data_IF_821314656827
#
_entry.id   IF_821314656827
#
_cell.length_a   1.000
_cell.length_b   1.000
_cell.length_c   1.000
_cell.angle_alpha   90.00
_cell.angle_beta   90.00
_cell.angle_gamma   90.00
#
_symmetry.space_group_name_H-M   'P 1'
#
loop_
_entity.id
_entity.type
_entity.pdbx_description
1 polymer ?
#
# COMPACT_ATOMS: atom_id res chain seq x y z
N UNK A 1 -49.91 -40.52 3.72
CA UNK A 1 -50.84 -39.76 3.84
C UNK A 1 -50.38 -38.65 5.79
N UNK A 2 -49.79 -37.46 5.84
CA UNK A 2 -49.32 -36.71 6.46
C UNK A 2 -48.70 -35.37 5.91
N UNK A 3 -48.94 -34.65 5.23
CA UNK A 3 -49.44 -32.96 5.96
C UNK A 3 -48.60 -32.39 5.54
N UNK A 4 -48.37 -31.41 5.02
CA UNK A 4 -47.78 -30.38 4.35
C UNK A 4 -47.88 -29.26 5.23
N UNK A 5 -47.03 -28.46 5.54
CA UNK A 5 -47.07 -26.86 6.48
C UNK A 5 -46.00 -25.70 5.68
N UNK A 6 -45.97 -25.44 4.93
CA UNK A 6 -46.53 -23.96 4.90
C UNK A 6 -45.96 -22.59 5.10
N UNK A 7 -45.29 -22.24 4.26
CA UNK A 7 -45.06 -21.15 5.09
C UNK A 7 -45.97 -20.10 5.31
N UNK A 8 -45.38 -19.24 6.23
CA UNK A 8 -45.94 -17.57 6.54
C UNK A 8 -45.16 -16.54 6.33
N UNK A 9 -45.39 -15.94 5.47
CA UNK A 9 -44.48 -14.54 5.66
C UNK A 9 -44.88 -13.60 6.60
N UNK A 10 -43.64 -12.56 6.75
CA UNK A 10 -44.10 -11.58 7.61
C UNK A 10 -43.93 -10.53 7.02
N UNK A 11 -44.02 -9.64 6.40
CA UNK A 11 -44.05 -8.16 5.75
C UNK A 11 -44.11 -7.03 6.90
N UNK A 12 -42.31 -6.80 7.31
CA UNK A 12 -42.49 -5.72 8.09
C UNK A 12 -42.69 -4.08 7.54
N UNK A 13 -42.97 -3.40 7.91
CA UNK A 13 -43.61 -2.01 7.59
C UNK A 13 -42.30 -1.26 7.63
N UNK A 14 -42.83 -0.38 6.19
CA UNK A 14 -41.91 0.91 6.31
C UNK A 14 -42.70 2.16 6.58
N UNK A 15 -42.39 2.26 7.95
CA UNK A 15 -42.44 3.95 8.26
C UNK A 15 -42.65 5.03 7.64
N UNK A 16 -42.89 5.85 6.94
CA UNK A 16 -42.96 7.06 6.28
C UNK A 16 -43.52 7.96 7.30
N UNK A 17 -42.11 9.18 7.63
CA UNK A 17 -42.54 10.03 8.08
C UNK A 17 -43.00 10.81 7.23
N UNK A 18 -44.13 11.79 7.51
CA UNK A 18 -44.93 12.69 6.89
C UNK A 18 -43.73 14.25 7.11
N UNK A 19 -43.84 14.87 6.21
CA UNK A 19 -43.59 16.49 6.91
C UNK A 19 -44.22 17.26 6.09
N UNK A 20 -45.08 17.99 6.67
CA UNK A 20 -45.85 18.85 5.73
C UNK A 20 -45.60 20.18 5.90
N UNK A 21 -45.78 21.17 4.77
CA UNK A 21 -45.86 22.46 4.69
C UNK A 21 -45.00 23.48 5.41
N UNK A 22 -44.31 23.99 4.94
CA UNK A 22 -44.97 25.94 4.04
C UNK A 22 -44.26 26.85 5.05
N UNK A 23 -43.70 27.71 4.52
CA UNK A 23 -43.76 29.28 4.59
C UNK A 23 -42.03 29.57 3.52
N UNK A 24 -43.02 30.62 3.19
CA UNK A 24 -42.96 31.85 1.88
C UNK A 24 -42.06 32.38 2.58
N UNK A 25 -41.19 33.73 2.56
CA UNK A 25 -41.24 34.82 2.13
C UNK A 25 -40.88 34.96 0.82
N UNK A 26 -41.80 35.83 -0.28
CA UNK A 26 -41.36 36.49 -1.44
C UNK A 26 -40.15 37.99 -0.39
N UNK A 27 -38.94 38.00 -1.33
CA UNK A 27 -38.50 39.84 -1.06
C UNK A 27 -37.45 39.65 -2.30
N UNK A 28 -38.70 40.78 -3.37
CA UNK A 28 -38.16 41.19 -4.50
C UNK A 28 -36.83 41.75 -4.40
N UNK A 29 -36.16 41.47 -4.75
CA UNK A 29 -34.86 42.24 -5.40
C UNK A 29 -34.76 42.54 -6.85
N UNK A 30 -34.25 43.75 -7.03
CA UNK A 30 -34.51 44.54 -8.44
C UNK A 30 -33.29 44.29 -9.44
N UNK A 31 -34.14 43.80 -10.56
CA UNK A 31 -33.09 43.83 -11.50
C UNK A 31 -32.55 45.13 -12.16
N UNK A 32 -31.50 45.54 -11.47
CA UNK A 32 -30.93 46.58 -12.09
C UNK A 32 -29.73 45.90 -13.20
N UNK A 33 -30.24 45.81 -14.44
CA UNK A 33 -29.31 45.45 -15.90
C UNK A 33 -28.87 46.73 -16.08
N UNK A 34 -27.80 46.95 -15.75
CA UNK A 34 -26.80 48.04 -16.35
C UNK A 34 -25.05 47.65 -16.20
N UNK A 35 -25.07 47.21 -17.87
CA UNK A 35 -23.20 47.37 -17.73
C UNK A 35 -22.36 46.95 -17.10
N UNK A 36 -21.96 45.08 -16.89
CA UNK A 36 -20.66 44.91 -16.56
C UNK A 36 -20.31 44.17 -18.28
N UNK A 37 -19.27 44.80 -18.76
CA UNK A 37 -18.62 44.33 -19.99
C UNK A 37 -18.16 43.20 -19.58
N UNK A 38 -18.80 41.65 -20.36
CA UNK A 38 -18.24 40.55 -20.60
C UNK A 38 -16.54 40.10 -20.40
N UNK A 39 -15.91 40.36 -19.60
CA UNK A 39 -14.87 39.44 -19.76
C UNK A 39 -14.96 38.05 -19.80
N UNK A 40 -14.16 37.45 -20.89
CA UNK A 40 -14.59 36.07 -21.12
C UNK A 40 -14.25 35.39 -19.77
N UNK A 41 -15.04 35.05 -19.01
CA UNK A 41 -15.62 33.87 -18.00
C UNK A 41 -14.49 32.91 -18.28
N UNK A 42 -13.42 33.23 -17.24
CA UNK A 42 -12.45 32.08 -16.72
C UNK A 42 -12.97 31.14 -17.78
N UNK A 43 -11.67 30.08 -18.21
CA UNK A 43 -11.08 29.15 -18.50
C UNK A 43 -11.83 27.73 -18.06
N UNK A 44 -13.16 27.21 -18.32
CA UNK A 44 -14.23 26.50 -17.85
C UNK A 44 -13.62 25.43 -16.63
N UNK A 45 -13.67 26.00 -15.24
CA UNK A 45 -12.42 25.29 -14.44
C UNK A 45 -13.49 23.76 -13.80
N UNK A 46 -13.17 22.58 -15.07
CA UNK A 46 -13.64 21.39 -15.06
C UNK A 46 -13.69 20.96 -13.13
N UNK A 47 -14.90 21.26 -12.69
CA UNK A 47 -14.78 20.71 -10.89
C UNK A 47 -15.29 19.17 -11.25
N UNK A 48 -14.03 18.65 -10.65
CA UNK A 48 -13.63 16.88 -10.78
C UNK A 48 -15.00 16.70 -9.86
N UNK A 49 -16.27 16.92 -8.81
CA UNK A 49 -17.21 16.60 -7.71
C UNK A 49 -18.66 16.86 -8.99
N UNK A 50 -18.68 17.46 -10.18
CA UNK A 50 -19.47 17.25 -10.81
C UNK A 50 -19.82 16.01 -12.09
N UNK A 51 -18.27 15.22 -12.00
CA UNK A 51 -18.46 14.26 -12.54
C UNK A 51 -19.37 13.20 -12.12
N UNK A 52 -20.25 12.70 -12.55
CA UNK A 52 -20.88 11.25 -12.15
C UNK A 52 -19.91 10.27 -10.90
N UNK A 53 -21.03 10.16 -9.95
CA UNK A 53 -20.17 9.28 -9.02
C UNK A 53 -19.67 8.05 -9.57
N UNK A 54 -20.05 7.52 -10.88
CA UNK A 54 -19.60 6.23 -10.92
C UNK A 54 -18.03 6.30 -12.03
N UNK A 55 -17.84 7.65 -12.58
CA UNK A 55 -16.96 8.41 -13.41
C UNK A 55 -15.71 8.23 -12.36
N UNK A 56 -16.16 8.92 -11.12
CA UNK A 56 -15.54 9.40 -10.30
C UNK A 56 -14.41 8.29 -9.51
N UNK A 57 -15.16 7.18 -9.54
CA UNK A 57 -15.04 5.72 -8.97
C UNK A 57 -13.85 5.14 -9.75
N UNK A 58 -14.29 5.18 -11.13
CA UNK A 58 -13.34 4.52 -12.17
C UNK A 58 -12.12 5.07 -11.97
N UNK A 59 -12.10 6.67 -11.80
CA UNK A 59 -10.83 7.59 -11.47
C UNK A 59 -10.13 7.12 -10.43
N UNK A 60 -10.49 7.04 -9.10
CA UNK A 60 -10.52 6.38 -8.17
C UNK A 60 -9.80 5.34 -8.58
N UNK A 61 -9.96 4.15 -8.88
CA UNK A 61 -9.86 2.59 -8.94
C UNK A 61 -8.65 2.71 -10.02
N UNK A 62 -8.38 3.19 -11.18
CA UNK A 62 -7.21 3.51 -11.89
C UNK A 62 -6.31 4.11 -11.66
N UNK A 63 -6.48 5.10 -10.25
CA UNK A 63 -5.34 5.69 -9.40
C UNK A 63 -4.57 5.19 -7.98
N UNK A 64 -5.75 4.18 -7.38
CA UNK A 64 -5.67 3.87 -6.02
C UNK A 64 -5.60 2.29 -5.88
N UNK A 65 -5.85 1.38 -6.92
CA UNK A 65 -5.84 0.03 -7.20
C UNK A 65 -4.98 -0.49 -7.19
N UNK A 66 -4.56 -1.30 -6.59
CA UNK A 66 -3.25 -2.33 -7.37
C UNK A 66 -3.36 -3.42 -7.25
N UNK A 67 -2.94 -4.30 -8.61
CA UNK A 67 -3.03 -6.14 -8.84
C UNK A 67 -2.58 -6.61 -8.05
N UNK A 68 -1.20 -6.22 -7.12
CA UNK A 68 -0.70 -7.11 -6.14
C UNK A 68 -0.67 -6.27 -4.75
N UNK A 69 -1.17 -6.71 -3.45
CA UNK A 69 -0.95 -6.68 -2.18
C UNK A 69 -0.40 -5.06 -1.73
N UNK A 70 -0.57 -4.14 -0.98
CA UNK A 70 -0.41 -2.56 -0.68
C UNK A 70 0.54 -3.35 0.60
N UNK A 71 1.67 -3.53 -0.04
CA UNK A 71 2.98 -3.40 1.02
C UNK A 71 2.82 -2.14 1.82
N UNK A 72 2.55 -2.62 3.40
CA UNK A 72 3.08 -1.33 4.63
C UNK A 72 4.75 -1.41 4.79
N UNK A 73 5.81 -0.61 3.95
CA UNK A 73 6.95 -0.67 4.80
C UNK A 73 7.03 0.68 5.73
N UNK A 74 7.59 -0.40 7.29
CA UNK A 74 7.66 0.87 7.94
C UNK A 74 9.29 1.26 7.63
N UNK A 75 8.98 2.73 7.78
CA UNK A 75 9.96 3.96 7.48
C UNK A 75 10.04 4.18 8.75
N UNK A 76 11.48 4.85 9.31
CA UNK A 76 12.18 5.37 10.39
C UNK A 76 12.59 6.55 10.01
N UNK A 77 12.01 8.03 10.47
CA UNK A 77 12.14 9.18 10.37
C UNK A 77 12.62 9.90 11.64
N UNK A 78 13.81 10.12 11.42
CA UNK A 78 13.78 10.86 12.54
C UNK A 78 13.91 12.56 12.58
N UNK A 79 12.46 13.24 12.75
CA UNK A 79 12.03 14.67 12.56
C UNK A 79 12.47 14.91 14.36
N UNK A 80 13.60 15.64 14.63
CA UNK A 80 14.44 16.46 15.62
C UNK A 80 13.81 15.88 16.79
N UNK A 81 15.12 15.17 16.86
CA UNK A 81 14.63 14.11 18.18
C UNK A 81 13.77 13.54 18.70
N UNK A 82 13.39 12.89 18.02
CA UNK A 82 11.79 11.90 17.83
C UNK A 82 12.09 10.93 17.10
N UNK A 83 12.24 9.61 17.22
CA UNK A 83 12.05 8.57 16.21
C UNK A 83 10.98 8.35 16.10
N UNK A 84 9.92 8.91 14.78
CA UNK A 84 8.75 8.62 14.42
C UNK A 84 8.68 7.52 13.43
N UNK A 85 7.88 6.07 14.18
CA UNK A 85 7.90 5.35 13.04
C UNK A 85 6.52 5.50 12.11
N UNK A 86 6.67 5.56 10.87
CA UNK A 86 5.58 5.77 9.94
C UNK A 86 5.59 4.93 8.90
N UNK A 87 4.52 4.03 8.24
CA UNK A 87 4.09 3.49 7.30
C UNK A 87 4.24 3.80 6.06
N UNK A 88 5.31 3.68 5.04
CA UNK A 88 4.67 4.34 3.61
C UNK A 88 4.41 2.87 2.84
N UNK A 89 3.01 3.45 2.35
CA UNK A 89 2.49 2.38 1.22
C UNK A 89 3.38 2.72 0.04
N UNK A 90 3.47 1.93 -1.18
CA UNK A 90 4.01 2.46 -2.16
C UNK A 90 3.08 3.81 -3.40
N UNK A 91 2.20 4.39 -2.27
CA UNK A 91 1.26 5.59 -2.85
C UNK A 91 1.87 6.53 -2.43
N UNK A 92 2.46 6.46 -1.20
CA UNK A 92 3.01 7.28 -0.40
C UNK A 92 2.43 7.25 0.90
N UNK A 93 2.40 8.03 2.38
CA UNK A 93 1.10 9.12 3.53
C UNK A 93 0.20 8.80 2.90
N UNK A 94 -0.21 9.60 1.46
CA UNK A 94 -1.53 10.18 1.35
C UNK A 94 -1.36 10.30 -0.05
N UNK A 95 -2.28 9.69 -0.33
CA UNK A 95 -1.88 10.12 -2.33
C UNK A 95 -2.61 11.19 -2.94
N UNK A 96 -1.91 11.89 -3.60
CA UNK A 96 -2.25 13.38 -3.61
C UNK A 96 -3.87 13.45 -3.87
N UNK A 97 -4.56 12.59 -4.91
CA UNK A 97 -6.25 13.15 -5.09
C UNK A 97 -6.70 12.97 -3.51
N UNK A 98 -6.11 12.02 -2.46
CA UNK A 98 -6.93 12.29 -1.18
C UNK A 98 -6.58 13.23 -0.42
N UNK A 99 -5.57 14.26 -0.94
CA UNK A 99 -5.27 15.14 -0.22
C UNK A 99 -5.78 16.56 -0.80
N UNK A 100 -7.14 16.46 -2.00
CA UNK A 100 -7.79 17.71 -2.50
C UNK A 100 -8.94 18.20 -2.46
N UNK A 101 -9.45 17.47 -1.52
CA UNK A 101 -11.33 18.04 -0.70
C UNK A 101 -11.12 16.71 -0.20
N UNK A 102 -12.38 17.39 0.89
CA UNK A 102 -12.67 16.37 2.09
C UNK A 102 -13.79 15.60 1.69
N UNK A 103 -14.58 15.83 0.74
CA UNK A 103 -15.50 14.80 -0.29
C UNK A 103 -14.70 13.81 -1.16
N UNK A 104 -13.74 14.61 -1.77
CA UNK A 104 -13.13 13.47 -2.90
C UNK A 104 -12.23 12.73 -2.17
N UNK A 105 -11.48 13.08 -0.91
CA UNK A 105 -10.40 12.07 0.37
C UNK A 105 -11.42 11.34 0.80
N UNK A 106 -12.59 11.39 1.17
CA UNK A 106 -13.84 10.30 1.66
C UNK A 106 -14.31 9.40 0.47
N UNK A 107 -14.73 9.62 -0.79
CA UNK A 107 -14.66 8.67 -1.68
C UNK A 107 -13.73 8.23 -2.40
N UNK A 108 -12.54 8.86 -2.36
CA UNK A 108 -10.80 7.90 -2.62
C UNK A 108 -10.20 6.93 -1.29
N UNK A 109 -10.63 7.29 -0.36
CA UNK A 109 -10.24 6.13 0.78
C UNK A 109 -11.37 5.37 0.90
N UNK A 110 -12.34 5.15 0.86
CA UNK A 110 -13.21 4.15 0.21
C UNK A 110 -12.95 3.03 -0.24
N UNK A 111 -12.23 3.90 -1.84
CA UNK A 111 -12.00 2.87 -2.89
C UNK A 111 -10.68 2.20 -2.40
N UNK A 112 -9.51 3.43 -1.82
CA UNK A 112 -8.22 2.91 -1.54
C UNK A 112 -8.34 1.79 -0.53
N UNK A 113 -9.05 1.70 0.81
CA UNK A 113 -9.11 1.16 1.78
C UNK A 113 -9.95 -0.30 1.42
N UNK A 114 -11.32 -0.35 0.82
CA UNK A 114 -12.40 -1.05 0.59
C UNK A 114 -11.66 -2.11 -0.64
N UNK A 115 -10.98 -1.70 -1.58
CA UNK A 115 -10.82 -2.84 -2.95
C UNK A 115 -9.58 -2.99 -2.91
N UNK A 116 -8.34 -2.15 -2.24
CA UNK A 116 -7.34 -2.92 -2.17
C UNK A 116 -7.08 -4.02 -1.19
N UNK A 117 -5.78 -4.98 -1.21
CA UNK A 117 -5.01 -5.94 0.08
C UNK A 117 -4.20 -5.10 0.45
N UNK A 118 -3.93 -5.03 2.01
CA UNK A 118 -2.96 -4.67 2.43
C UNK A 118 -2.04 -5.53 3.00
N UNK A 119 -1.12 -6.10 2.73
CA UNK A 119 0.06 -6.47 3.30
C UNK A 119 0.83 -6.21 4.02
N UNK A 120 0.78 -6.90 5.46
CA UNK A 120 1.63 -6.51 6.53
C UNK A 120 2.63 -7.71 6.93
N UNK A 121 3.74 -7.36 6.62
CA UNK A 121 5.00 -7.60 7.09
C UNK A 121 5.20 -8.23 8.45
N UNK A 122 5.74 -9.34 9.32
CA UNK A 122 5.95 -9.74 10.18
C UNK A 122 6.87 -8.23 11.07
N UNK A 123 7.82 -7.87 10.06
CA UNK A 123 8.93 -7.07 10.58
C UNK A 123 8.01 -5.52 10.99
N UNK A 124 6.89 -5.63 10.79
CA UNK A 124 6.07 -4.72 11.69
C UNK A 124 5.51 -5.37 12.77
N UNK A 125 5.93 -4.63 13.39
CA UNK A 125 5.50 -4.91 15.19
C UNK A 125 3.87 -4.63 15.13
N UNK A 126 3.09 -5.56 15.76
CA UNK A 126 2.04 -5.25 15.06
C UNK A 126 1.48 -4.26 15.96
N UNK A 127 1.87 -3.57 17.00
CA UNK A 127 1.67 -3.33 17.98
C UNK A 127 1.70 -1.52 17.31
N UNK A 128 2.30 -1.54 16.54
CA UNK A 128 2.62 0.30 16.09
C UNK A 128 1.96 0.85 14.90
N UNK A 129 1.43 -0.10 13.66
CA UNK A 129 1.02 0.37 12.43
C UNK A 129 -0.17 1.17 12.99
N UNK A 130 -1.49 0.73 13.69
CA UNK A 130 -2.68 1.34 14.14
C UNK A 130 -2.31 2.82 13.92
N UNK A 131 -1.45 3.64 14.52
CA UNK A 131 -1.43 4.91 14.62
C UNK A 131 -0.84 5.88 13.29
N UNK A 132 -0.49 5.25 12.68
CA UNK A 132 0.56 5.99 11.53
C UNK A 132 -0.02 6.12 10.01
N UNK A 133 -0.80 5.23 9.99
CA UNK A 133 -1.33 5.46 8.17
C UNK A 133 -3.01 6.24 8.40
N UNK A 134 -3.28 6.47 9.62
CA UNK A 134 -4.92 6.33 9.86
C UNK A 134 -5.53 5.37 9.76
N UNK A 135 -4.99 3.87 9.98
CA UNK A 135 -5.48 3.09 9.14
C UNK A 135 -6.63 2.49 10.37
N UNK A 136 -6.30 2.94 11.82
CA UNK A 136 -7.15 2.86 12.93
C UNK A 136 -8.16 3.81 12.52
N UNK A 137 -8.65 4.73 12.00
CA UNK A 137 -9.57 5.78 11.42
C UNK A 137 -10.46 5.39 10.18
N UNK A 138 -9.66 4.29 9.58
CA UNK A 138 -10.38 3.84 8.02
C UNK A 138 -10.76 1.83 8.59
N UNK A 139 -10.06 2.22 9.53
CA UNK A 139 -10.07 0.24 9.83
C UNK A 139 -11.55 -0.37 9.17
N UNK A 140 -12.71 0.28 9.25
CA UNK A 140 -13.73 0.13 8.90
C UNK A 140 -13.93 0.21 7.36
N UNK A 141 -12.98 0.77 6.36
CA UNK A 141 -12.94 0.71 5.39
C UNK A 141 -12.45 -0.47 5.02
N UNK A 142 -11.33 -1.20 5.45
CA UNK A 142 -10.62 -2.02 4.73
C UNK A 142 -11.56 -3.33 4.78
N UNK A 143 -11.19 -4.09 3.68
CA UNK A 143 -12.38 -5.61 3.22
C UNK A 143 -11.24 -6.77 3.02
N UNK A 144 -10.02 -6.57 2.95
CA UNK A 144 -9.21 -7.36 2.48
C UNK A 144 -7.65 -7.06 3.05
N UNK A 145 -6.56 -8.29 4.05
CA UNK A 145 -5.76 -8.19 4.45
C UNK A 145 -4.91 -9.14 4.14
N UNK A 146 -3.22 -9.36 4.04
CA UNK A 146 -2.34 -10.44 3.89
C UNK A 146 -1.61 -10.01 4.90
N UNK A 147 -1.03 -10.73 5.70
CA UNK A 147 -0.27 -11.09 6.98
C UNK A 147 0.79 -12.27 6.65
N UNK A 148 2.04 -11.61 6.68
CA UNK A 148 2.85 -12.55 6.91
C UNK A 148 3.10 -13.42 8.39
N UNK A 149 2.96 -14.77 8.37
CA UNK A 149 2.89 -15.33 9.79
C UNK A 149 4.62 -15.65 10.24
N UNK A 150 5.42 -14.91 9.64
CA UNK A 150 6.80 -15.54 9.85
C UNK A 150 7.60 -14.48 9.74
N UNK A 151 9.25 -14.22 10.53
CA UNK A 151 10.01 -13.16 10.40
C UNK A 151 10.66 -13.61 9.09
N UNK A 152 11.32 -12.48 8.11
CA UNK A 152 11.69 -12.90 7.24
C UNK A 152 13.36 -13.66 7.29
N UNK A 153 14.16 -13.36 9.02
CA UNK A 153 14.99 -13.86 9.10
C UNK A 153 15.16 -14.82 9.66
N UNK A 154 13.80 -15.79 9.95
CA UNK A 154 13.59 -16.98 10.18
C UNK A 154 13.94 -18.02 9.12
N UNK A 155 15.05 -18.51 9.54
CA UNK A 155 15.08 -19.68 8.72
C UNK A 155 15.00 -21.01 9.51
N UNK A 156 13.99 -21.85 8.65
CA UNK A 156 13.36 -22.92 8.38
C UNK A 156 13.58 -23.93 9.59
N UNK A 157 15.14 -24.13 9.44
CA UNK A 157 15.52 -24.84 10.39
C UNK A 157 15.76 -25.00 12.08
N UNK A 158 14.53 -23.93 11.85
CA UNK A 158 14.37 -23.32 13.42
C UNK A 158 12.94 -24.55 13.98
N UNK A 159 12.55 -25.38 13.43
CA UNK A 159 11.62 -26.34 13.43
C UNK A 159 10.42 -26.09 15.28
N UNK A 160 11.50 -25.44 16.04
CA UNK A 160 10.85 -25.68 17.32
C UNK A 160 10.28 -24.52 17.79
N UNK A 161 10.04 -23.21 17.40
CA UNK A 161 9.92 -21.80 17.46
C UNK A 161 8.70 -21.42 17.31
N UNK A 162 7.64 -20.55 18.45
CA UNK A 162 6.42 -19.90 17.69
C UNK A 162 6.96 -19.02 16.66
N UNK A 163 7.20 -19.08 15.77
CA UNK A 163 7.13 -19.00 14.10
C UNK A 163 5.92 -17.70 13.91
N UNK A 164 4.62 -18.30 14.06
CA UNK A 164 3.40 -17.29 13.82
C UNK A 164 3.26 -16.66 15.09
N UNK A 165 3.58 -15.45 14.61
CA UNK A 165 3.31 -14.21 15.44
C UNK A 165 1.93 -13.85 14.80
N UNK A 166 0.14 -14.13 16.13
CA UNK A 166 -0.57 -13.00 15.39
C UNK A 166 -0.53 -12.38 16.47
N UNK A 167 -0.92 -10.68 16.33
CA UNK A 167 -0.86 -9.99 17.48
C UNK A 167 -2.69 -9.98 17.02
N UNK A 168 -3.13 -9.61 18.10
CA UNK A 168 -5.24 -9.42 18.45
C UNK A 168 -5.46 -8.26 16.97
N UNK A 169 -4.90 -8.27 15.71
CA UNK A 169 -4.53 -6.95 14.79
C UNK A 169 -6.33 -6.92 14.41
N UNK A 170 -6.38 -8.28 13.77
CA UNK A 170 -8.08 -8.39 12.93
C UNK A 170 -8.39 -7.81 13.76
N UNK A 171 -9.02 -7.72 15.10
CA UNK A 171 -9.95 -7.55 16.09
C UNK A 171 -10.23 -6.18 15.49
N UNK A 172 -9.74 -5.42 15.08
CA UNK A 172 -10.10 -3.58 14.76
C UNK A 172 -10.28 -3.19 13.16
N UNK A 173 -10.77 -4.79 12.18
CA UNK A 173 -10.91 -4.46 10.98
C UNK A 173 -12.84 -5.02 11.16
N UNK A 174 -13.38 -4.34 11.60
CA UNK A 174 -14.84 -4.66 11.73
C UNK A 174 -15.61 -5.19 10.71
N UNK A 175 -15.09 -4.88 9.40
CA UNK A 175 -15.66 -4.93 8.12
C UNK A 175 -14.89 -5.38 7.57
N UNK A 176 -13.59 -6.66 7.87
CA UNK A 176 -12.84 -7.53 7.24
C UNK A 176 -13.65 -8.52 6.78
N UNK A 177 -13.60 -8.67 5.30
CA UNK A 177 -14.16 -9.91 4.48
C UNK A 177 -13.40 -10.72 3.64
N UNK A 178 -12.03 -10.46 3.54
CA UNK A 178 -10.97 -11.46 3.11
C UNK A 178 -9.67 -10.75 4.14
N UNK A 179 -9.38 -12.42 4.86
CA UNK A 179 -8.17 -12.59 5.59
C UNK A 179 -6.92 -13.66 4.91
N UNK A 180 -6.24 -12.97 4.35
CA UNK A 180 -4.75 -14.08 3.57
C UNK A 180 -3.63 -14.13 4.66
N UNK A 181 -3.43 -15.54 5.09
CA UNK A 181 -2.05 -15.82 5.63
C UNK A 181 -0.94 -16.23 4.86
N UNK A 182 0.02 -15.50 4.78
CA UNK A 182 1.15 -15.73 4.20
C UNK A 182 1.69 -16.82 4.38
N UNK A 183 2.30 -17.89 4.35
CA UNK A 183 3.19 -18.90 5.02
C UNK A 183 4.24 -19.23 4.35
N UNK A 184 5.31 -19.51 5.31
CA UNK A 184 7.09 -19.69 4.27
C UNK A 184 6.70 -20.71 3.13
N UNK A 185 7.38 -20.44 1.97
CA UNK A 185 7.30 -21.11 1.07
C UNK A 185 8.04 -22.59 1.02
N UNK A 186 9.23 -22.81 1.66
CA UNK A 186 9.79 -24.13 2.21
C UNK A 186 8.94 -24.62 3.19
N UNK A 187 7.97 -23.99 3.95
CA UNK A 187 7.53 -24.70 5.19
C UNK A 187 6.78 -26.54 4.63
N UNK A 188 7.55 -27.10 5.21
CA UNK A 188 7.81 -28.77 4.75
C UNK A 188 6.91 -29.37 5.66
N UNK A 189 7.06 -28.87 7.42
CA UNK A 189 6.27 -29.82 8.32
C UNK A 189 5.56 -28.09 8.89
N UNK A 190 3.88 -28.54 9.30
CA UNK A 190 3.47 -27.90 9.85
C UNK A 190 3.58 -28.41 11.61
N UNK A 191 4.06 -27.78 12.52
CA UNK A 191 4.21 -28.04 13.73
C UNK A 191 2.98 -28.02 14.33
N UNK A 192 2.84 -28.72 15.12
CA UNK A 192 1.16 -28.40 16.77
C UNK A 192 1.06 -26.86 17.12
N UNK A 193 2.44 -26.57 17.82
CA UNK A 193 2.68 -24.92 18.42
C UNK A 193 1.84 -24.11 16.64
N UNK A 194 2.91 -24.35 15.34
CA UNK A 194 2.91 -23.13 14.76
C UNK A 194 1.26 -23.47 14.27
N UNK A 195 0.62 -24.32 14.20
CA UNK A 195 -0.95 -24.65 13.99
C UNK A 195 -1.89 -24.40 14.61
N UNK A 196 -1.50 -24.39 16.09
CA UNK A 196 -1.93 -23.97 17.14
C UNK A 196 -2.14 -22.31 17.28
N UNK A 197 -1.22 -21.61 16.95
CA UNK A 197 -1.07 -20.45 17.19
C UNK A 197 -1.87 -19.83 15.84
N UNK A 198 -1.99 -20.13 14.60
CA UNK A 198 -2.28 -20.01 13.50
C UNK A 198 -4.09 -19.77 14.14
N UNK A 199 -4.79 -20.86 14.61
CA UNK A 199 -6.17 -21.42 14.45
C UNK A 199 -6.07 -20.26 15.65
N UNK A 200 -5.81 -19.78 16.87
CA UNK A 200 -5.68 -18.87 18.02
C UNK A 200 -5.87 -17.26 17.34
N UNK A 201 -5.52 -17.35 15.92
CA UNK A 201 -5.86 -15.79 15.05
C UNK A 201 -7.39 -15.80 14.95
N UNK A 202 -8.05 -17.29 14.74
CA UNK A 202 -9.56 -16.70 14.24
C UNK A 202 -10.50 -16.65 15.50
N UNK A 203 -9.79 -16.29 16.96
CA UNK A 203 -11.03 -15.26 17.68
C UNK A 203 -10.98 -13.62 17.46
N UNK A 204 -10.13 -13.50 16.38
CA UNK A 204 -10.30 -12.49 16.23
C UNK A 204 -10.85 -11.96 14.76
N UNK A 205 -10.55 -12.70 14.37
CA UNK A 205 -11.32 -12.90 12.61
C UNK A 205 -13.08 -12.77 12.37
N UNK A 206 -13.31 -11.25 12.14
CA UNK A 206 -15.04 -11.50 11.50
C UNK A 206 -15.59 -12.75 11.06
N UNK A 207 -16.65 -13.28 11.64
CA UNK A 207 -17.24 -14.85 11.66
C UNK A 207 -17.59 -14.85 10.04
N UNK A 208 -17.52 -13.83 9.59
CA UNK A 208 -18.26 -13.64 7.63
C UNK A 208 -16.70 -13.25 7.02
N UNK A 209 -15.43 -13.52 7.38
CA UNK A 209 -14.45 -13.29 6.41
C UNK A 209 -13.88 -14.61 6.21
N UNK A 210 -14.11 -14.69 4.86
CA UNK A 210 -13.44 -15.73 4.15
C UNK A 210 -11.72 -15.61 4.50
N UNK A 211 -11.09 -16.79 4.95
CA UNK A 211 -9.55 -16.59 5.30
C UNK A 211 -9.28 -18.24 4.53
N UNK A 212 -8.30 -17.44 3.57
CA UNK A 212 -6.78 -18.55 3.05
C UNK A 212 -5.59 -18.54 3.63
N UNK A 213 -5.07 -19.85 3.02
CA UNK A 213 -3.75 -19.98 3.50
C UNK A 213 -2.82 -20.03 2.32
N UNK A 214 -1.58 -18.94 2.30
CA UNK A 214 -0.71 -19.28 1.08
C UNK A 214 0.73 -19.47 1.29
N UNK A 215 1.48 -19.40 0.63
CA UNK A 215 3.17 -19.97 0.69
C UNK A 215 3.43 -20.93 0.96
N UNK A 216 2.44 -22.10 1.49
CA UNK A 216 3.28 -23.99 2.03
C UNK A 216 2.66 -24.45 0.72
N UNK A 217 3.13 -25.70 0.82
CA UNK A 217 2.31 -26.79 0.23
C UNK A 217 1.20 -26.95 0.17
N UNK A 218 0.25 -27.76 -1.13
CA UNK A 218 -0.86 -27.68 -1.07
C UNK A 218 -1.86 -28.46 -0.02
N UNK A 219 -1.00 -29.11 0.87
CA UNK A 219 -1.23 -30.09 1.89
C UNK A 219 -1.16 -29.78 3.37
N UNK A 220 -0.52 -28.88 3.43
CA UNK A 220 -0.71 -27.62 4.73
C UNK A 220 -1.82 -26.95 4.61
N UNK A 221 -1.71 -26.08 3.54
CA UNK A 221 -3.01 -25.41 3.03
C UNK A 221 -4.46 -26.09 3.67
N UNK A 222 -4.62 -27.24 2.78
CA UNK A 222 -6.08 -27.85 3.21
C UNK A 222 -6.18 -28.65 4.79
N UNK A 223 -4.89 -28.87 4.83
CA UNK A 223 -4.86 -29.35 6.79
C UNK A 223 -5.40 -28.41 7.61
N UNK A 224 -4.69 -26.99 7.17
CA UNK A 224 -5.38 -25.28 7.73
C UNK A 224 -6.42 -25.26 8.17
N UNK A 225 -6.90 -25.38 6.43
CA UNK A 225 -8.29 -24.87 6.31
C UNK A 225 -9.01 -25.47 6.81
N UNK A 226 -8.76 -26.73 7.26
CA UNK A 226 -9.95 -27.91 7.80
C UNK A 226 -9.90 -27.81 9.30
N UNK A 227 -8.39 -27.48 9.55
CA UNK A 227 -8.47 -27.22 11.32
C UNK A 227 -9.01 -25.88 11.33
N UNK A 228 -9.04 -24.86 10.72
CA UNK A 228 -9.58 -23.61 10.54
C UNK A 228 -11.00 -24.07 11.17
N UNK A 229 -11.55 -24.38 10.04
CA UNK A 229 -13.03 -24.92 10.15
C UNK A 229 -13.67 -25.64 11.71
N UNK A 230 -13.19 -26.54 12.00
CA UNK A 230 -13.44 -27.46 12.97
C UNK A 230 -13.15 -26.25 14.20
N UNK A 231 -11.74 -25.45 14.16
CA UNK A 231 -11.02 -24.83 15.53
C UNK A 231 -12.15 -23.89 16.29
N UNK A 232 -12.93 -24.29 17.87
CA UNK A 232 -13.00 -23.41 18.35
C UNK A 232 -12.44 -22.36 19.46
N UNK A 233 -12.45 -21.08 19.16
CA UNK A 233 -11.34 -20.62 20.05
C UNK A 233 -11.64 -20.77 21.52
N UNK A 234 -10.63 -20.82 22.30
CA UNK A 234 -10.95 -21.00 23.82
C UNK A 234 -11.25 -19.26 23.91
N UNK A 235 -12.21 -19.25 25.11
CA UNK A 235 -12.39 -17.79 25.22
C UNK A 235 -11.28 -18.00 26.19
N UNK A 236 -10.46 -17.11 26.10
CA UNK A 236 -9.50 -16.62 27.77
C UNK A 236 -10.64 -15.65 28.06
N UNK A 237 -11.08 -15.80 29.53
CA UNK A 237 -11.53 -14.61 30.28
C UNK A 237 -10.25 -14.05 30.64
N UNK A 238 -9.93 -12.96 29.39
CA UNK A 238 -8.93 -11.84 29.82
C UNK A 238 -9.32 -11.55 31.69
N UNK A 239 -8.67 -11.32 32.43
CA UNK A 239 -8.88 -10.77 33.59
C UNK A 239 -9.81 -9.39 33.85
N UNK A 240 -11.32 -9.62 33.44
CA UNK A 240 -11.75 -8.21 33.49
C UNK A 240 -11.05 -7.25 34.62
N UNK A 241 -10.27 -6.46 34.12
CA UNK A 241 -9.58 -5.06 34.78
C UNK A 241 -10.82 -4.73 35.20
N UNK A 242 -10.76 -4.82 36.92
CA UNK A 242 -11.52 -4.15 38.07
C UNK A 242 -11.50 -3.06 37.55
N UNK A 243 -12.86 -2.86 36.98
CA UNK A 243 -12.36 -0.58 36.84
C UNK A 243 -11.51 -0.54 37.62
N UNK A 244 -10.42 -0.29 37.59
CA UNK A 244 -10.08 0.93 38.44
C UNK A 244 -10.41 2.00 39.15
N UNK A 245 -10.58 1.68 39.85
CA UNK A 245 -11.54 3.04 40.62
C UNK A 245 -10.98 4.46 40.09
N UNK A 246 -11.63 4.88 38.96
CA UNK A 246 -10.86 6.67 38.44
C UNK A 246 -10.24 7.23 39.71
N UNK A 247 -8.75 7.10 39.50
CA UNK A 247 -7.92 7.47 40.33
C UNK A 247 -7.21 9.49 40.08
N UNK A 248 -7.84 10.17 40.00
CA UNK A 248 -7.99 11.52 40.25
C UNK A 248 -6.03 12.04 39.70
N UNK A 249 -5.81 11.55 40.90
CA UNK A 249 -4.14 11.73 41.40
C UNK A 249 -3.30 11.41 40.44
N UNK A 250 -3.88 10.09 39.96
CA UNK A 250 -2.62 9.48 38.48
C UNK A 250 -3.13 10.08 37.35
N UNK A 251 -4.52 10.07 37.26
CA UNK A 251 -4.99 11.07 35.81
C UNK A 251 -4.19 11.86 35.87
N UNK A 252 -4.33 12.97 37.16
CA UNK A 252 -3.59 13.89 36.80
C UNK A 252 -1.99 13.84 36.68
N UNK A 253 -1.82 13.38 37.47
CA UNK A 253 0.16 13.06 36.80
C UNK A 253 0.22 12.35 35.93
N UNK A 254 -0.91 11.66 35.05
CA UNK A 254 -0.58 11.36 33.27
C UNK A 254 -0.85 12.56 32.79
N UNK A 255 -2.24 13.25 33.02
CA UNK A 255 -1.98 15.01 32.25
C UNK A 255 -0.78 15.50 32.35
N UNK A 256 -0.27 16.28 33.71
CA UNK A 256 0.98 16.46 33.60
C UNK A 256 2.41 16.35 32.83
N UNK A 257 2.54 14.91 32.93
CA UNK A 257 3.47 14.07 32.13
C UNK A 257 3.15 14.26 30.58
N UNK A 258 2.04 14.37 30.00
CA UNK A 258 1.32 14.47 28.93
C UNK A 258 1.87 16.01 28.56
N UNK A 259 1.51 16.98 29.24
CA UNK A 259 1.76 18.45 29.35
C UNK A 259 2.91 19.05 29.18
N UNK A 260 4.06 17.84 30.27
CA UNK A 260 5.52 18.52 30.24
C UNK A 260 5.89 17.86 28.80
N UNK A 261 5.42 16.48 28.16
CA UNK A 261 6.26 16.05 26.58
C UNK A 261 5.41 17.41 25.72
N UNK A 262 4.73 18.09 25.72
CA UNK A 262 3.89 18.80 24.40
C UNK A 262 5.01 20.14 24.89
N UNK A 263 5.35 20.65 25.79
CA UNK A 263 6.20 21.85 26.00
C UNK A 263 7.39 21.61 26.18
N UNK A 264 8.11 20.49 26.28
CA UNK A 264 9.54 19.66 25.74
C UNK A 264 9.43 19.84 24.26
N UNK A 265 8.32 19.44 23.61
CA UNK A 265 7.91 19.67 22.05
C UNK A 265 8.50 21.04 21.09
N UNK A 266 7.63 22.04 22.30
CA UNK A 266 7.32 23.14 21.75
C UNK A 266 9.30 23.76 21.72
N UNK A 267 9.55 23.98 22.63
CA UNK A 267 10.82 24.24 23.10
C UNK A 267 12.29 23.74 22.02
N UNK A 268 12.18 22.78 21.46
CA UNK A 268 13.06 22.12 20.50
C UNK A 268 12.92 22.08 19.30
N UNK A 269 11.57 23.11 19.07
CA UNK A 269 11.15 23.61 17.51
C UNK A 269 11.38 25.00 17.15
N UNK A 270 12.43 25.36 16.71
CA UNK A 270 13.79 26.20 16.07
C UNK A 270 12.95 27.80 16.28
N UNK A 271 12.56 28.73 16.85
CA UNK A 271 11.83 30.14 16.25
C UNK A 271 11.60 29.90 15.02
N UNK A 272 10.29 30.01 14.73
CA UNK A 272 9.87 30.62 13.63
C UNK A 272 10.26 31.92 12.85
N UNK A 273 11.40 32.08 12.36
CA UNK A 273 11.58 33.16 11.66
C UNK A 273 11.06 33.75 10.78
N UNK A 274 10.40 34.88 11.50
CA UNK A 274 9.79 35.84 10.72
C UNK A 274 10.39 36.44 9.60
N UNK A 275 10.81 35.18 8.56
CA UNK A 275 10.68 36.40 7.50
C UNK A 275 9.86 37.19 6.96
N UNK A 276 10.31 38.55 7.39
CA UNK A 276 9.67 39.50 6.66
C UNK A 276 10.04 39.21 4.73
N UNK A 277 9.08 38.78 4.03
CA UNK A 277 8.67 38.68 2.60
C UNK A 277 9.17 40.32 2.23
N UNK A 278 10.18 40.70 2.49
CA UNK A 278 10.07 41.86 1.40
C UNK A 278 10.12 41.64 -0.02
N UNK A 279 8.93 42.06 -0.71
CA UNK A 279 8.60 42.12 -1.72
C UNK A 279 9.40 43.12 -2.74
N UNK A 280 10.94 42.55 -3.13
CA UNK A 280 10.98 43.63 -3.83
C UNK A 280 10.77 43.10 -5.46
N UNK A 281 10.25 44.01 -6.10
CA UNK A 281 10.17 44.40 -7.16
C UNK A 281 10.80 43.68 -8.28
N UNK A 282 11.09 42.73 -8.39
CA UNK A 282 11.76 41.91 -9.60
C UNK A 282 10.92 42.61 -11.46
N UNK A 283 11.97 43.93 -11.51
CA UNK A 283 12.24 44.25 -13.03
C UNK A 283 12.85 42.96 -14.10
N UNK A 284 11.61 43.04 -14.57
CA UNK A 284 12.32 41.67 -15.86
C UNK A 284 12.99 42.75 -16.94
N UNK A 285 14.41 42.24 -16.73
CA UNK A 285 15.09 42.63 -17.67
C UNK A 285 14.64 41.50 -19.40
N UNK A 286 14.65 42.66 -20.49
CA UNK A 286 14.53 42.71 -21.57
C UNK A 286 15.22 41.41 -22.32
N UNK A 287 14.45 40.82 -23.39
CA UNK A 287 15.61 39.51 -23.88
C UNK A 287 16.21 40.27 -25.33
N UNK A 288 17.17 40.09 -25.42
CA UNK A 288 18.36 40.38 -26.26
C UNK A 288 19.84 39.92 -26.15
N UNK A 289 20.37 39.21 -27.04
CA UNK A 289 21.92 39.48 -27.18
C UNK A 289 22.22 38.33 -26.36
N UNK A 290 23.31 37.26 -27.32
CA UNK A 290 23.57 36.54 -27.31
C UNK A 290 25.34 36.89 -26.63
N UNK A 291 26.07 36.17 -26.45
CA UNK A 291 27.72 36.03 -26.08
C UNK A 291 27.90 35.03 -24.78
N UNK A 292 28.16 33.69 -24.73
CA UNK A 292 29.18 33.02 -25.48
C UNK A 292 30.96 33.28 -24.93
N UNK A 293 30.96 32.82 -23.56
CA UNK A 293 32.24 32.41 -22.61
C UNK A 293 32.16 31.37 -21.52
N UNK A 294 32.69 30.07 -21.51
CA UNK A 294 33.90 29.76 -20.56
C UNK A 294 33.47 29.69 -18.91
N UNK A 295 33.24 28.45 -18.88
CA UNK A 295 33.11 28.05 -17.33
C UNK A 295 34.81 27.79 -16.43
N UNK A 296 35.11 28.52 -15.80
CA UNK A 296 35.92 28.91 -14.93
C UNK A 296 35.77 28.23 -13.90
N UNK A 297 36.60 27.08 -13.41
CA UNK A 297 36.11 26.17 -11.61
C UNK A 297 36.48 27.01 -10.68
N UNK A 298 35.48 26.96 -10.08
CA UNK A 298 35.70 27.97 -8.80
C UNK A 298 36.15 27.07 -7.46
N UNK A 299 37.09 27.00 -7.23
CA UNK A 299 37.85 26.96 -6.14
C UNK A 299 36.98 26.98 -4.75
N UNK A 300 37.98 26.01 -3.79
CA UNK A 300 36.97 26.61 -2.32
C UNK A 300 36.09 26.54 -1.47
N UNK A 301 35.81 25.52 -0.68
CA UNK A 301 34.89 26.15 0.51
C UNK A 301 35.50 24.97 1.41
N UNK A 302 36.08 25.42 2.77
CA UNK A 302 36.97 25.78 3.84
C UNK A 302 35.64 24.99 4.62
N UNK A 303 36.32 23.44 5.15
CA UNK A 303 35.65 23.31 6.29
C UNK A 303 36.37 23.17 7.82
N UNK A 304 35.98 24.41 8.48
CA UNK A 304 36.30 24.29 9.79
C UNK A 304 35.67 23.58 10.44
N UNK A 305 36.82 22.51 11.12
CA UNK A 305 36.10 21.73 12.10
C UNK A 305 36.68 22.03 13.78
N UNK A 306 35.73 22.36 14.48
CA UNK A 306 35.50 22.35 15.68
C UNK A 306 35.55 21.38 16.80
N UNK A 307 36.94 21.09 17.13
CA UNK A 307 36.87 20.26 18.10
C UNK A 307 36.87 20.70 19.45
N UNK A 308 36.58 20.10 20.37
CA UNK A 308 36.48 20.36 22.08
C UNK A 308 36.80 18.75 22.49
N UNK A 309 38.15 18.46 22.89
CA UNK A 309 38.82 18.00 23.22
C UNK A 309 39.41 18.58 24.66
N UNK A 310 39.27 18.09 26.12
CA UNK A 310 39.37 18.59 27.21
C UNK A 310 41.22 18.48 28.00
N UNK A 311 41.62 19.65 28.73
CA UNK A 311 42.85 19.40 29.04
C UNK A 311 43.17 18.44 30.09
N UNK A 312 44.51 17.92 29.82
CA UNK A 312 45.30 17.59 30.93
C UNK A 312 46.74 17.86 30.22
N UNK A 313 47.68 18.42 30.85
CA UNK A 313 48.94 18.39 30.57
C UNK A 313 49.58 17.21 31.91
N UNK A 314 51.25 17.98 31.91
CA UNK A 314 51.83 18.70 31.18
C UNK A 314 53.71 17.27 31.05
N UNK A 315 54.59 18.36 30.31
CA UNK A 315 56.19 18.32 30.73
C UNK A 315 56.62 16.87 30.17
N UNK A 316 57.34 16.98 29.32
CA UNK A 316 58.59 15.67 29.04
C UNK A 316 59.52 15.65 28.10
N UNK A 317 60.32 16.66 27.50
CA UNK A 317 61.04 16.76 26.40
C UNK A 317 62.16 15.73 25.59
N UNK A 318 62.12 16.20 24.09
CA UNK A 318 63.25 16.20 23.59
C UNK A 318 63.06 16.52 21.99
N UNK A 319 63.97 17.88 21.65
CA UNK A 319 64.02 18.31 20.49
C UNK A 319 65.07 17.39 19.81
N UNK A 320 64.23 16.29 19.12
CA UNK A 320 65.75 15.82 18.43
C UNK A 320 64.59 15.32 17.58
N UNK A 321 63.02 14.88 17.18
CA UNK A 321 62.66 13.89 16.39
C UNK A 321 62.29 14.69 15.06
N UNK A 322 62.16 15.45 14.45
CA UNK A 322 61.76 16.51 13.81
C UNK A 322 62.25 15.97 11.92
N UNK A 323 63.25 15.37 11.87
CA UNK A 323 63.72 15.22 10.51
C UNK A 323 62.79 13.83 10.07
N UNK A 324 62.55 12.97 10.86
CA UNK A 324 61.74 11.55 10.60
C UNK A 324 60.21 11.90 9.76
N UNK A 325 59.68 12.74 10.61
CA UNK A 325 57.90 12.61 10.44
C UNK A 325 57.34 13.11 9.16
N UNK A 326 57.94 13.86 8.29
CA UNK A 326 58.01 14.18 6.62
C UNK A 326 57.90 12.69 5.61
N UNK A 327 58.80 11.58 5.91
CA UNK A 327 58.65 10.34 5.16
C UNK A 327 57.40 9.38 5.58
N UNK A 328 56.56 9.76 6.91
CA UNK A 328 56.29 8.42 7.42
C UNK A 328 54.89 9.17 7.29
N UNK A 329 54.74 10.40 6.80
CA UNK A 329 53.28 10.47 6.61
C UNK A 329 52.31 10.73 4.79
N UNK A 330 53.74 10.40 4.05
CA UNK A 330 53.63 10.27 2.62
C UNK A 330 53.55 8.72 2.40
N UNK A 331 53.73 8.42 3.61
CA UNK A 331 53.78 6.64 2.89
C UNK A 331 51.96 5.70 3.70
N UNK A 332 51.82 6.69 4.55
CA UNK A 332 50.57 6.54 4.98
C UNK A 332 49.15 7.54 4.07
N UNK A 333 49.47 8.41 3.27
CA UNK A 333 48.74 8.54 2.32
C UNK A 333 48.44 8.00 0.64
N UNK A 334 50.01 7.65 0.64
CA UNK A 334 49.90 6.80 -0.50
C UNK A 334 49.32 5.00 -0.21
N UNK A 335 49.03 4.81 0.98
CA UNK A 335 48.77 3.65 1.22
C UNK A 335 47.13 3.65 1.50
N UNK A 336 46.67 4.78 1.69
CA UNK A 336 44.87 4.95 1.52
C UNK A 336 44.73 4.80 0.32
N UNK A 337 45.30 6.00 -0.48
CA UNK A 337 45.21 6.16 -1.99
C UNK A 337 45.26 4.49 -2.74
N UNK A 338 45.76 3.69 -2.23
CA UNK A 338 46.18 2.53 -2.86
C UNK A 338 44.59 1.51 -2.67
N UNK A 339 44.40 1.86 -1.14
CA UNK A 339 42.75 0.97 -0.92
C UNK A 339 41.68 1.42 -1.28
N UNK A 340 41.54 2.57 -1.42
CA UNK A 340 40.96 2.99 -2.14
C UNK A 340 40.53 2.81 -3.96
N UNK A 341 41.69 2.65 -4.32
CA UNK A 341 41.92 2.21 -5.90
C UNK A 341 41.32 0.75 -5.84
N UNK A 342 41.38 -0.24 -4.84
CA UNK A 342 41.31 -1.62 -4.63
C UNK A 342 39.45 -1.52 -4.20
N UNK A 343 39.78 -1.19 -3.21
CA UNK A 343 37.52 -0.84 -3.33
C UNK A 343 36.71 -0.15 -4.57
N UNK A 344 37.54 0.14 -5.25
CA UNK A 344 36.92 0.83 -7.03
C UNK A 344 36.74 -0.16 -7.71
N UNK A 345 38.06 -1.16 -7.74
CA UNK A 345 37.98 -1.96 -8.97
C UNK A 345 37.52 -3.41 -8.31
N UNK A 346 37.00 -3.32 -6.87
CA UNK A 346 36.18 -4.35 -6.75
C UNK A 346 34.96 -4.09 -6.61
N UNK A 347 34.57 -2.48 -6.37
CA UNK A 347 32.75 -2.33 -6.98
C UNK A 347 32.74 -2.37 -8.77
N UNK A 348 33.73 -1.92 -9.14
CA UNK A 348 33.43 -1.90 -10.34
C UNK A 348 33.32 -3.63 -11.21
N UNK A 349 33.87 -4.36 -10.83
CA UNK A 349 33.70 -5.96 -10.84
C UNK A 349 32.13 -6.91 -10.75
N UNK A 350 31.98 -6.30 -8.60
CA UNK A 350 30.45 -6.34 -8.48
C UNK A 350 29.39 -5.57 -9.70
N UNK A 351 29.91 -4.53 -9.81
CA UNK A 351 28.84 -3.95 -11.00
C UNK A 351 28.91 -4.71 -12.37
N UNK A 352 30.10 -5.30 -12.98
CA UNK A 352 29.75 -6.34 -14.26
C UNK A 352 29.29 -7.40 -14.12
N UNK A 353 29.73 -7.50 -13.11
CA UNK A 353 28.67 -9.16 -12.62
C UNK A 353 27.25 -9.09 -12.46
N UNK A 354 26.93 -7.87 -11.72
CA UNK A 354 25.16 -7.85 -11.77
C UNK A 354 24.90 -7.41 -13.28
N UNK A 355 25.43 -6.67 -14.33
CA UNK A 355 24.95 -6.40 -15.33
C UNK A 355 24.93 -7.66 -15.99
N UNK A 356 25.70 -8.29 -15.94
CA UNK A 356 25.57 -9.66 -16.74
C UNK A 356 24.34 -10.38 -16.56
N UNK A 357 24.53 -10.98 -15.16
CA UNK A 357 23.28 -11.19 -14.57
C UNK A 357 21.82 -11.04 -14.90
N UNK A 358 21.77 -9.78 -14.86
CA UNK A 358 20.59 -8.58 -15.64
C UNK A 358 20.24 -9.23 -17.04
N UNK A 359 21.15 -9.18 -18.06
CA UNK A 359 21.06 -9.48 -19.47
C UNK A 359 20.55 -10.55 -19.36
N UNK A 360 21.61 -11.86 -18.55
CA UNK A 360 20.89 -12.89 -18.72
C UNK A 360 19.20 -13.51 -18.48
N UNK A 361 18.77 -12.80 -17.04
CA UNK A 361 17.44 -12.61 -17.24
C UNK A 361 16.79 -11.95 -18.11
N UNK A 362 16.77 -10.93 -18.52
CA UNK A 362 16.25 -10.32 -19.65
C UNK A 362 15.99 -11.14 -21.24
N UNK A 363 17.01 -11.84 -21.25
CA UNK A 363 16.99 -12.70 -22.00
C UNK A 363 16.06 -13.84 -21.79
N UNK A 364 16.32 -14.65 -20.68
CA UNK A 364 15.62 -15.57 -20.33
C UNK A 364 13.53 -15.33 -19.72
N UNK A 365 13.50 -13.86 -20.02
CA UNK A 365 12.04 -13.83 -19.77
C UNK A 365 11.94 -13.50 -21.24
N UNK A 366 12.76 -12.80 -22.18
CA UNK A 366 12.01 -12.67 -23.73
C UNK A 366 11.97 -13.84 -23.97
N UNK A 367 12.55 -15.24 -23.84
CA UNK A 367 12.58 -16.29 -24.79
C UNK A 367 10.51 -17.26 -23.90
N UNK A 368 10.66 -16.69 -22.65
CA UNK A 368 9.39 -17.29 -22.21
C UNK A 368 8.01 -16.12 -22.83
N UNK A 369 8.53 -15.08 -23.36
CA UNK A 369 7.06 -13.92 -23.29
C UNK A 369 7.43 -14.81 -24.79
N UNK A 370 7.90 -14.91 -25.96
CA UNK A 370 8.13 -15.66 -27.16
C UNK A 370 7.34 -17.05 -27.34
N UNK A 371 7.73 -18.03 -26.05
CA UNK A 371 6.61 -19.45 -25.96
C UNK A 371 5.62 -19.39 -25.48
N UNK A 372 5.15 -18.50 -25.16
CA UNK A 372 3.94 -17.67 -24.34
C UNK A 372 2.99 -17.67 -25.60
N UNK A 373 3.66 -16.48 -26.44
CA UNK A 373 2.82 -16.13 -27.68
C UNK A 373 2.64 -17.03 -29.02
N UNK A 374 4.26 -18.64 -29.05
CA UNK A 374 3.03 -19.72 -29.55
C UNK A 374 1.93 -20.34 -29.38
N UNK A 375 2.23 -20.13 -28.16
CA UNK A 375 0.90 -21.17 -27.33
C UNK A 375 -0.36 -20.14 -26.95
N UNK A 376 -0.58 -19.20 -27.64
CA UNK A 376 -1.42 -18.58 -27.82
C UNK A 376 -1.90 -18.65 -29.30
N UNK A 377 -1.10 -18.82 -30.17
CA UNK A 377 -1.38 -18.87 -31.36
C UNK A 377 -1.72 -20.42 -31.61
N UNK A 378 -1.12 -21.26 -31.38
CA UNK A 378 -1.91 -22.83 -31.50
C UNK A 378 -2.96 -22.67 -30.54
N UNK A 379 -3.34 -22.24 -29.52
CA UNK A 379 -4.79 -22.15 -28.97
C UNK A 379 -5.90 -21.48 -30.30
N UNK A 380 -5.56 -20.40 -30.80
CA UNK A 380 -6.25 -19.57 -31.65
C UNK A 380 -6.33 -20.35 -32.87
N UNK A 381 -5.53 -21.18 -33.04
CA UNK A 381 -5.95 -21.83 -34.75
C UNK A 381 -6.30 -23.67 -34.29
N UNK A 382 -6.55 -24.04 -33.07
CA UNK A 382 -7.62 -24.95 -32.54
C UNK A 382 -8.78 -24.35 -32.35
N UNK A 383 -8.78 -23.22 -32.07
CA UNK A 383 -10.63 -22.43 -31.71
C UNK A 383 -10.95 -22.49 -33.10
N UNK A 384 -10.53 -22.06 -34.26
CA UNK A 384 -10.31 -22.11 -35.78
C UNK A 384 -11.12 -23.66 -36.39
N UNK A 385 -10.31 -24.45 -35.94
CA UNK A 385 -10.19 -26.22 -36.19
C UNK A 385 -12.12 -26.09 -35.99
N UNK A 386 -11.90 -25.63 -34.51
CA UNK A 386 -13.42 -26.45 -33.73
C UNK A 386 -14.69 -25.29 -34.11
N UNK A 387 -14.58 -23.97 -34.78
CA UNK A 387 -15.55 -23.48 -35.59
C UNK A 387 -15.75 -23.91 -37.10
N UNK A 388 -15.17 -24.22 -37.54
CA UNK A 388 -15.29 -24.86 -39.11
C UNK A 388 -15.93 -26.13 -38.48
N UNK A 389 -15.45 -26.90 -37.55
CA UNK A 389 -16.54 -28.26 -37.44
C UNK A 389 -17.59 -27.73 -37.08
N UNK A 390 -17.62 -27.25 -36.48
CA UNK A 390 -19.82 -26.52 -35.39
C UNK A 390 -20.07 -25.96 -37.25
N UNK A 391 -19.44 -25.02 -37.87
CA UNK A 391 -20.24 -24.90 -39.27
C UNK A 391 -20.37 -26.44 -39.99
N UNK A 392 -19.17 -26.81 -40.16
CA UNK A 392 -19.60 -28.38 -41.07
C UNK A 392 -20.89 -29.08 -40.37
N UNK A 393 -21.36 -29.29 -39.15
CA UNK A 393 -22.60 -30.41 -38.09
C UNK A 393 -23.56 -29.56 -38.71
N UNK A 394 -23.50 -28.05 -38.86
CA UNK A 394 -24.76 -27.48 -39.39
C UNK A 394 -25.26 -27.45 -40.23
N UNK A 395 -24.27 -27.43 -41.63
CA UNK A 395 -24.62 -27.50 -42.51
C UNK A 395 -25.10 -29.14 -42.68
N UNK A 396 -24.70 -30.39 -42.44
CA UNK A 396 -25.18 -31.50 -42.44
C UNK A 396 -26.33 -31.49 -42.01
N UNK A 397 -26.95 -31.02 -40.53
CA UNK A 397 -28.12 -30.86 -40.06
C UNK A 397 -28.77 -30.39 -41.03
N UNK A 398 -28.58 -28.86 -41.56
CA UNK A 398 -29.92 -28.22 -43.13
C UNK A 398 -29.61 -29.23 -44.19
N UNK A 399 -29.28 -30.47 -44.69
CA UNK A 399 -29.51 -30.94 -45.85
C UNK A 399 -30.08 -32.27 -44.91
N UNK A 400 -30.14 -32.78 -44.14
CA UNK A 400 -31.40 -34.32 -43.15
C UNK A 400 -32.59 -33.33 -43.06
N UNK A 401 -32.87 -32.03 -43.14
CA UNK A 401 -34.32 -31.63 -42.91
C UNK A 401 -34.95 -31.51 -44.12
N UNK A 402 -34.09 -30.97 -45.37
CA UNK A 402 -34.26 -30.82 -46.55
C UNK A 402 -35.20 -32.40 -47.14
N UNK A 403 -34.38 -33.54 -46.88
CA UNK A 403 -34.38 -34.58 -47.02
C UNK A 403 -36.13 -35.21 -46.52
N UNK A 404 -36.16 -34.65 -45.08
CA UNK A 404 -37.35 -35.17 -44.85
C UNK A 404 -38.49 -34.51 -45.13
N UNK A 405 -38.61 -33.68 -45.99
CA UNK A 405 -39.74 -33.20 -46.45
C UNK A 405 -40.19 -33.71 -47.18
N UNK A 406 -41.28 -34.51 -47.50
CA UNK A 406 -41.72 -35.73 -48.39
C UNK A 406 -42.50 -35.01 -49.77
N UNK A 407 -41.93 -35.54 -50.73
CA UNK A 407 -42.46 -34.99 -52.23
C UNK A 407 -44.11 -34.16 -52.15
N UNK A 408 -44.22 -33.21 -52.32
CA UNK A 408 -45.72 -33.10 -51.80
C UNK A 408 -46.55 -33.86 -53.68
N UNK A 409 -47.87 -34.56 -53.27
CA UNK A 409 -48.15 -35.03 -54.07
C UNK A 409 -48.59 -34.58 -55.20
N UNK A 410 -48.30 -35.13 -56.25
CA UNK A 410 -48.88 -34.26 -57.51
C UNK A 410 -49.90 -34.26 -57.69
N UNK A 411 -50.28 -32.96 -58.11
CA UNK A 411 -51.68 -33.07 -58.45
C UNK A 411 -52.34 -33.48 -59.74
N UNK A 412 -52.56 -34.88 -59.90
CA UNK A 412 -53.05 -35.26 -61.20
C UNK A 412 -54.59 -34.52 -61.60
N UNK A 413 -54.11 -33.32 -61.85
CA UNK A 413 -55.25 -32.75 -63.18
C UNK A 413 -55.39 -33.90 -64.63
N UNK A 414 -56.29 -34.71 -64.23
CA UNK A 414 -57.15 -35.31 -65.46
C UNK A 414 -57.88 -34.44 -66.18
N UNK A 415 -57.73 -33.98 -67.39
CA UNK A 415 -58.69 -33.79 -68.55
C UNK A 415 -59.21 -35.13 -69.21
#
# INVERSE_FOLDING_TARGET
>A
MGSVNSLSDTSSEVATLGISHSMKPASEWNLNAVGAMNQPTDPEVFRFLNLPRELRDKIYRNLLIHYKPVELKRSELYEIGKKCRYYETRLGLAPQICRTNKTVACESFAVLYGENTFHFTSDDNIRAPYCHLGLNMYSHLVKSIQVDTFRPEFKLSMQSQHWATYDAFTRFFGNLKKLRFNLPQELEILTENGRDSLLEAKRYVPKYATVEFYGASSDIAIQLMTAWSKHVPKEKEYPKRAPQPFNPLEWSKKQAREQERDECKQLLSPPVSVRHVRIAKLKRPSPDGCSGEELQVSKKQKLDGETLLYNLGPLGGSLEEQIGKGGLKINSEARLHASDEIGLAAEERTLASKEKSLAEEKFALEKKKLAIEKEGLALEKKKLALENERLALEKKKLGVEDEKIPPSPASSVSM
#
